data_IF_935682396676
#
_entry.id   IF_935682396676
#
_cell.length_a   1.000
_cell.length_b   1.000
_cell.length_c   1.000
_cell.angle_alpha   90.00
_cell.angle_beta   90.00
_cell.angle_gamma   90.00
#
_symmetry.space_group_name_H-M   'P 1'
#
loop_
_entity.id
_entity.type
_entity.pdbx_description
1 polymer ?
#
# COMPACT_ATOMS: atom_id res chain seq x y z
N UNK A 1 -11.55 32.81 -13.19
CA UNK A 1 -10.97 32.15 -12.91
C UNK A 1 -11.23 30.56 -13.15
N UNK A 2 -10.74 29.91 -12.55
CA UNK A 2 -10.49 28.51 -12.48
C UNK A 2 -11.60 27.91 -11.95
N UNK A 3 -12.61 27.35 -13.17
CA UNK A 3 -13.55 26.60 -12.23
C UNK A 3 -13.65 24.93 -12.08
N UNK A 4 -14.08 24.73 -10.80
CA UNK A 4 -13.70 23.06 -10.51
C UNK A 4 -14.93 22.04 -10.14
N UNK A 5 -15.32 21.27 -10.94
CA UNK A 5 -16.24 20.75 -11.28
C UNK A 5 -15.97 19.43 -10.42
N UNK A 6 -16.13 18.69 -9.16
CA UNK A 6 -16.05 17.92 -8.42
C UNK A 6 -17.00 16.58 -8.40
N UNK A 7 -16.70 15.49 -8.41
CA UNK A 7 -17.39 13.89 -8.48
C UNK A 7 -17.90 13.81 -10.19
N UNK A 8 -17.06 14.29 -10.95
CA UNK A 8 -17.28 13.98 -12.25
C UNK A 8 -16.05 13.07 -12.99
N UNK A 9 -16.42 11.85 -12.98
CA UNK A 9 -15.51 10.70 -13.70
C UNK A 9 -15.58 10.86 -15.01
N UNK A 10 -14.78 10.97 -15.58
CA UNK A 10 -14.28 11.15 -16.96
C UNK A 10 -14.32 9.84 -17.08
N UNK A 11 -15.42 9.28 -18.78
CA UNK A 11 -15.46 8.25 -19.27
C UNK A 11 -16.90 7.29 -18.62
N UNK A 12 -17.30 7.90 -17.70
CA UNK A 12 -18.65 7.43 -16.94
C UNK A 12 -19.97 8.90 -17.33
N UNK A 13 -19.42 9.97 -16.43
CA UNK A 13 -19.97 10.98 -16.40
C UNK A 13 -20.36 11.76 -17.56
N UNK A 14 -18.98 11.59 -18.54
CA UNK A 14 -18.99 12.51 -19.45
C UNK A 14 -18.02 12.27 -20.35
N UNK A 15 -17.87 12.61 -21.67
CA UNK A 15 -16.39 11.83 -22.47
C UNK A 15 -15.46 13.12 -22.76
N UNK A 16 -14.16 12.40 -23.48
CA UNK A 16 -13.31 13.75 -23.64
C UNK A 16 -14.02 14.02 -25.07
N UNK A 17 -14.71 13.55 -26.00
CA UNK A 17 -15.24 13.72 -27.22
C UNK A 17 -16.42 15.08 -26.41
N UNK A 18 -17.50 14.92 -25.95
CA UNK A 18 -17.99 15.89 -25.48
C UNK A 18 -17.73 16.67 -25.06
N UNK A 19 -16.80 16.56 -24.04
CA UNK A 19 -16.04 18.23 -23.44
C UNK A 19 -15.34 18.59 -24.70
N UNK A 20 -15.23 18.54 -25.93
CA UNK A 20 -14.88 18.89 -27.05
C UNK A 20 -15.90 19.93 -28.25
N UNK A 21 -17.07 18.46 -28.39
CA UNK A 21 -17.58 18.73 -29.41
C UNK A 21 -19.22 19.55 -28.62
N UNK A 22 -19.85 18.84 -27.64
CA UNK A 22 -20.81 19.56 -27.33
C UNK A 22 -20.85 20.65 -26.05
N UNK A 23 -19.34 20.16 -24.81
CA UNK A 23 -19.34 21.66 -24.01
C UNK A 23 -18.48 22.85 -24.34
N UNK A 24 -17.89 22.38 -25.59
CA UNK A 24 -17.29 23.89 -26.52
C UNK A 24 -15.70 24.26 -25.44
N UNK A 25 -15.26 22.78 -25.15
CA UNK A 25 -14.11 23.08 -25.01
C UNK A 25 -13.13 23.24 -26.10
N UNK A 26 -11.94 24.02 -26.61
CA UNK A 26 -11.05 23.81 -27.39
C UNK A 26 -9.92 22.93 -27.26
N UNK A 27 -9.58 22.52 -26.01
CA UNK A 27 -8.42 21.63 -25.79
C UNK A 27 -8.87 20.68 -24.76
N UNK A 28 -8.10 19.43 -24.05
CA UNK A 28 -8.34 18.64 -23.09
C UNK A 28 -6.93 18.45 -22.94
N UNK A 29 -6.43 18.56 -21.32
CA UNK A 29 -5.14 18.58 -20.88
C UNK A 29 -5.60 16.89 -19.82
N UNK A 30 -4.85 15.95 -20.18
CA UNK A 30 -5.10 14.80 -19.26
C UNK A 30 -3.92 14.71 -18.27
N UNK A 31 -4.87 14.62 -16.89
CA UNK A 31 -4.10 15.26 -15.74
C UNK A 31 -4.21 13.93 -14.47
N UNK A 32 -5.04 12.69 -15.62
CA UNK A 32 -5.05 11.64 -14.20
C UNK A 32 -4.54 10.93 -13.38
N UNK A 33 -2.99 11.33 -13.57
CA UNK A 33 -1.43 10.49 -12.96
C UNK A 33 -2.32 9.38 -12.58
N UNK A 34 -1.25 8.36 -11.73
CA UNK A 34 -1.26 6.74 -11.70
C UNK A 34 -2.14 5.70 -10.60
N UNK A 35 -3.19 6.14 -10.28
CA UNK A 35 -3.91 5.97 -8.93
C UNK A 35 -4.54 4.48 -8.94
N UNK A 36 -4.40 3.63 -9.86
CA UNK A 36 -4.75 2.36 -9.95
C UNK A 36 -3.92 1.25 -9.41
N UNK A 37 -3.78 0.57 -7.92
CA UNK A 37 -3.13 -0.08 -7.38
C UNK A 37 -2.77 -1.19 -7.68
N UNK A 38 -1.73 -2.21 -7.50
CA UNK A 38 -1.34 -3.59 -7.78
C UNK A 38 -1.49 -4.64 -6.66
N UNK A 39 -1.40 -5.47 -7.27
CA UNK A 39 -1.89 -6.06 -5.93
C UNK A 39 -0.51 -7.42 -6.40
N UNK A 40 -0.34 -7.99 -5.89
CA UNK A 40 1.03 -9.59 -5.75
C UNK A 40 0.53 -10.50 -6.53
N UNK A 41 -0.35 -10.97 -6.87
CA UNK A 41 -0.81 -12.30 -6.90
C UNK A 41 -0.90 -13.25 -6.57
N UNK A 42 -0.35 -13.53 -5.09
CA UNK A 42 -0.65 -14.65 -3.87
C UNK A 42 -1.94 -15.00 -3.52
N UNK A 43 -1.81 -16.59 -3.05
CA UNK A 43 -2.74 -16.91 -2.66
C UNK A 43 -3.64 -15.93 -0.93
N UNK A 44 -4.72 -15.85 -0.52
CA UNK A 44 -5.26 -15.16 0.30
C UNK A 44 -5.23 -13.58 0.10
N UNK A 45 -4.91 -13.16 -0.96
CA UNK A 45 -4.83 -11.69 -0.98
C UNK A 45 -5.86 -11.18 -1.38
N UNK A 46 -7.44 -12.28 -1.23
CA UNK A 46 -8.73 -11.27 -1.33
C UNK A 46 -9.61 -11.74 0.19
N UNK A 47 -8.30 -12.00 1.49
CA UNK A 47 -8.80 -11.89 3.23
C UNK A 47 -9.69 -10.63 3.55
N UNK A 48 -10.36 -11.02 4.22
CA UNK A 48 -10.98 -9.79 5.23
C UNK A 48 -9.33 -9.20 5.93
N UNK A 49 -9.35 -8.02 5.61
CA UNK A 49 -8.17 -7.39 6.82
C UNK A 49 -7.08 -7.76 5.59
N UNK A 50 -7.21 -7.61 4.70
CA UNK A 50 -5.88 -7.26 3.45
C UNK A 50 -7.07 -6.06 2.56
N UNK A 51 -5.71 -4.82 2.68
CA UNK A 51 -6.34 -3.62 2.12
C UNK A 51 -5.42 -2.98 0.37
N UNK A 52 -5.75 -2.59 0.12
CA UNK A 52 -4.55 -1.61 -0.86
C UNK A 52 -4.48 -0.66 -0.08
N UNK A 53 -2.98 0.10 -0.58
CA UNK A 53 -2.96 1.46 0.05
C UNK A 53 -3.27 2.49 -0.05
N UNK A 54 -3.62 2.62 -1.37
CA UNK A 54 -4.89 3.34 -2.10
C UNK A 54 -6.09 3.26 -1.17
N UNK A 55 -6.71 2.06 -1.11
CA UNK A 55 -8.11 2.30 -0.16
C UNK A 55 -7.84 2.62 1.18
N UNK A 56 -6.69 1.77 1.98
CA UNK A 56 -6.49 2.21 3.28
C UNK A 56 -6.04 3.95 3.55
N UNK A 57 -5.53 4.55 2.83
CA UNK A 57 -4.96 5.96 2.86
C UNK A 57 -6.15 6.87 2.13
N UNK A 58 -7.09 6.60 1.58
CA UNK A 58 -8.27 6.98 1.46
C UNK A 58 -8.81 7.18 2.53
N UNK A 59 -9.38 5.92 2.83
CA UNK A 59 -10.40 5.71 4.20
C UNK A 59 -9.48 6.49 5.24
N UNK A 60 -8.35 6.72 5.33
CA UNK A 60 -7.69 7.48 6.76
C UNK A 60 -7.78 9.48 6.17
N UNK A 61 -7.19 9.19 5.02
CA UNK A 61 -6.79 10.43 4.72
C UNK A 61 -8.33 11.59 3.91
N UNK A 62 -8.89 10.86 3.28
CA UNK A 62 -9.99 11.84 2.49
C UNK A 62 -11.10 11.15 3.53
N UNK A 63 -11.75 10.08 3.70
CA UNK A 63 -13.11 9.92 4.66
C UNK A 63 -12.55 10.09 5.76
N UNK A 64 -11.35 10.78 6.33
CA UNK A 64 -11.20 10.63 8.10
C UNK A 64 -11.47 9.96 8.80
N UNK A 65 -11.65 8.17 8.17
CA UNK A 65 -12.00 7.12 9.47
C UNK A 65 -11.54 7.10 10.74
N UNK A 66 -10.18 7.50 10.68
CA UNK A 66 -9.36 7.61 11.76
C UNK A 66 -10.21 8.32 13.05
N UNK A 67 -11.51 9.32 12.57
CA UNK A 67 -12.01 10.17 14.01
C UNK A 67 -13.35 9.59 13.92
N UNK A 68 -13.95 8.81 14.72
CA UNK A 68 -15.73 8.69 15.25
C UNK A 68 -16.67 9.12 14.65
N UNK A 69 -16.73 10.72 14.44
CA UNK A 69 -17.15 11.51 13.81
C UNK A 69 -17.72 11.39 12.33
N UNK A 70 -16.91 10.77 11.65
CA UNK A 70 -16.92 10.38 10.61
C UNK A 70 -17.55 8.90 9.98
N UNK A 71 -18.29 8.86 9.36
CA UNK A 71 -18.88 7.41 9.15
C UNK A 71 -18.28 6.65 8.17
N UNK A 72 -16.81 6.85 8.12
CA UNK A 72 -16.42 5.69 7.39
C UNK A 72 -15.70 4.45 8.10
N UNK A 73 -15.69 3.50 7.91
CA UNK A 73 -14.85 2.27 9.02
C UNK A 73 -13.58 2.77 8.59
N UNK A 74 -12.20 2.10 9.35
CA UNK A 74 -10.98 1.38 9.23
C UNK A 74 -10.60 0.41 9.58
N UNK A 75 -9.99 -0.71 9.45
CA UNK A 75 -9.89 -1.62 10.27
C UNK A 75 -8.27 -0.99 10.65
N UNK A 76 -8.63 -1.35 12.22
CA UNK A 76 -6.94 -0.83 12.79
C UNK A 76 -5.86 -1.68 12.60
N UNK A 77 -6.66 -2.73 12.90
CA UNK A 77 -5.56 -4.14 13.46
C UNK A 77 -5.01 -4.15 14.36
N UNK A 78 -4.05 -5.38 15.19
CA UNK A 78 -3.43 -5.16 16.19
C UNK A 78 -2.09 -5.09 15.56
N UNK A 79 -1.94 -6.67 14.73
CA UNK A 79 -0.49 -6.66 13.97
C UNK A 79 -0.73 -6.14 12.48
N UNK A 80 0.12 -5.25 11.47
CA UNK A 80 -0.34 -4.83 10.60
C UNK A 80 1.30 -5.52 9.45
N UNK A 81 0.95 -5.88 8.70
CA UNK A 81 2.09 -5.81 7.40
C UNK A 81 1.82 -4.73 6.50
N UNK A 82 2.93 -4.13 6.73
CA UNK A 82 3.23 -3.22 5.19
C UNK A 82 3.77 -3.73 3.96
N UNK A 83 3.48 -4.26 2.75
CA UNK A 83 4.33 -4.83 1.74
C UNK A 83 4.78 -3.41 1.13
N UNK A 84 5.96 -3.30 0.81
CA UNK A 84 7.07 -2.80 0.10
C UNK A 84 7.68 -1.68 0.88
N UNK A 85 8.34 -0.73 0.39
CA UNK A 85 9.45 0.42 0.62
C UNK A 85 9.58 1.52 0.44
N UNK A 86 8.32 2.33 -0.31
CA UNK A 86 8.15 3.62 -0.81
C UNK A 86 7.28 4.42 -0.31
N UNK A 87 7.64 5.73 -0.17
CA UNK A 87 6.79 6.91 0.45
C UNK A 87 4.87 5.94 0.81
N UNK A 88 4.25 5.57 -0.19
CA UNK A 88 2.99 5.02 -0.20
C UNK A 88 3.09 3.72 1.49
N UNK A 89 4.15 3.19 1.11
CA UNK A 89 4.26 2.22 2.59
C UNK A 89 4.93 2.80 3.97
N UNK A 90 5.46 3.77 3.50
CA UNK A 90 5.85 4.62 4.82
C UNK A 90 4.65 5.28 5.62
N UNK A 91 3.76 5.74 4.57
CA UNK A 91 2.41 6.44 5.24
C UNK A 91 1.15 5.86 5.62
N UNK A 92 1.22 5.05 4.98
CA UNK A 92 0.33 3.45 5.19
C UNK A 92 0.69 2.83 6.71
N UNK A 93 2.17 2.62 6.66
CA UNK A 93 2.77 1.74 7.93
C UNK A 93 2.60 3.17 9.05
N UNK A 94 3.08 4.33 9.08
CA UNK A 94 2.79 5.49 10.06
C UNK A 94 1.01 5.82 10.28
N UNK A 95 0.22 5.57 9.42
CA UNK A 95 -1.09 5.53 9.44
C UNK A 95 -1.72 4.12 10.60
N UNK A 96 -1.08 3.09 10.48
CA UNK A 96 -1.68 2.12 11.42
C UNK A 96 -1.13 2.36 12.37
N UNK A 97 0.31 2.66 12.65
CA UNK A 97 0.57 2.93 13.98
C UNK A 97 0.20 4.22 14.59
N UNK A 98 -0.87 5.09 14.20
CA UNK A 98 -1.09 6.07 14.49
C UNK A 98 -2.24 5.59 15.46
N UNK A 99 -3.25 4.31 14.37
CA UNK A 99 -4.64 3.53 14.94
C UNK A 99 -4.14 2.56 15.78
N UNK A 100 -3.15 2.36 16.46
CA UNK A 100 -2.42 1.61 17.73
C UNK A 100 -2.46 0.33 17.21
N UNK A 101 -1.66 0.09 16.07
CA UNK A 101 -1.13 -1.25 15.85
C UNK A 101 0.38 -1.55 15.37
N UNK A 102 1.16 -2.79 15.97
CA UNK A 102 2.22 -2.96 15.90
C UNK A 102 2.63 -3.16 14.48
N UNK A 103 2.94 -2.40 13.66
CA UNK A 103 3.39 -2.19 12.38
C UNK A 103 4.81 -2.92 11.80
N UNK A 104 4.93 -4.18 11.15
CA UNK A 104 5.81 -4.35 10.36
C UNK A 104 5.89 -3.62 8.54
N UNK A 105 6.78 -2.86 8.26
CA UNK A 105 7.46 -3.30 7.04
C UNK A 105 7.83 -3.83 6.04
N UNK A 106 7.21 -4.92 5.00
CA UNK A 106 8.38 -6.09 5.01
C UNK A 106 8.54 -5.47 3.00
N UNK A 107 9.94 -5.93 3.21
CA UNK A 107 10.26 -5.27 1.88
C UNK A 107 11.50 -6.43 1.70
N UNK A 108 11.28 -6.52 0.26
CA UNK A 108 12.20 -7.76 -0.55
C UNK A 108 13.70 -7.44 -0.51
N UNK A 109 14.05 -6.17 -0.19
CA UNK A 109 15.36 -5.69 -0.68
C UNK A 109 16.09 -5.28 0.53
N UNK A 110 17.54 -4.47 0.42
CA UNK A 110 17.49 -3.72 1.85
C UNK A 110 17.76 -2.72 2.09
N UNK A 111 18.15 -2.08 3.20
CA UNK A 111 17.84 -0.51 3.59
C UNK A 111 18.15 0.29 2.84
N UNK A 112 19.69 -0.12 2.18
CA UNK A 112 19.90 0.60 0.98
C UNK A 112 19.02 0.92 -0.09
N UNK A 113 18.38 -0.05 -0.54
CA UNK A 113 17.47 0.29 -2.00
C UNK A 113 15.67 0.53 -1.59
N UNK A 114 15.55 1.03 -0.32
CA UNK A 114 14.47 1.58 -0.34
C UNK A 114 14.23 2.98 -1.02
N UNK A 115 13.27 3.07 -1.46
CA UNK A 115 13.06 3.96 -2.15
C UNK A 115 12.17 5.58 -1.57
N UNK A 116 11.72 5.30 -0.09
CA UNK A 116 11.38 6.11 0.58
C UNK A 116 12.47 7.02 0.97
N UNK A 117 12.00 8.34 0.99
CA UNK A 117 13.29 9.25 1.74
C UNK A 117 13.89 9.08 2.99
N UNK A 118 14.65 9.13 3.00
CA UNK A 118 15.81 8.18 4.16
C UNK A 118 15.12 9.29 5.65
N UNK A 119 14.87 10.73 5.71
CA UNK A 119 14.01 11.13 6.58
C UNK A 119 12.75 10.44 6.78
N UNK A 120 12.18 10.07 6.38
CA UNK A 120 11.23 8.86 6.77
C UNK A 120 11.11 7.67 7.03
N UNK A 121 12.01 7.16 6.73
CA UNK A 121 12.69 5.85 7.19
C UNK A 121 12.54 5.81 9.09
N UNK A 122 13.65 6.75 9.33
CA UNK A 122 14.54 7.57 10.48
C UNK A 122 13.37 7.55 11.09
N UNK A 123 12.61 8.52 11.01
CA UNK A 123 10.87 8.65 11.49
C UNK A 123 10.38 7.61 11.65
N UNK A 124 10.29 6.72 11.05
CA UNK A 124 9.66 5.50 10.61
C UNK A 124 10.06 4.63 11.88
N UNK A 125 11.09 3.88 12.14
CA UNK A 125 12.23 3.45 12.90
C UNK A 125 11.75 4.32 14.53
N UNK A 126 11.88 5.28 14.84
CA UNK A 126 11.90 6.28 15.74
C UNK A 126 10.77 6.07 16.81
N UNK A 127 9.20 6.17 15.49
CA UNK A 127 7.84 5.89 15.75
C UNK A 127 7.69 4.48 16.43
N UNK A 128 8.55 3.04 16.30
CA UNK A 128 8.70 1.76 16.62
C UNK A 128 8.57 0.41 15.40
N UNK A 129 7.82 1.90 14.22
CA UNK A 129 7.93 0.64 13.13
C UNK A 129 8.98 -0.63 12.96
N UNK A 130 8.54 -2.17 12.62
CA UNK A 130 9.64 -2.85 12.69
C UNK A 130 9.71 -3.08 11.46
N UNK A 131 10.86 -3.06 10.49
CA UNK A 131 11.21 -3.35 9.73
C UNK A 131 11.79 -4.90 9.03
N UNK A 132 11.12 -5.70 8.45
CA UNK A 132 11.35 -6.80 7.52
C UNK A 132 12.02 -6.69 6.43
N UNK A 133 13.24 -6.44 6.34
CA UNK A 133 13.94 -6.50 4.97
C UNK A 133 14.91 -7.67 4.17
N UNK A 134 14.85 -7.67 3.57
CA UNK A 134 14.87 -8.98 2.89
C UNK A 134 14.29 -10.18 3.30
N UNK A 135 12.65 -9.40 2.93
CA UNK A 135 11.85 -10.46 3.10
C UNK A 135 10.54 -10.26 1.99
N UNK A 136 9.43 -11.40 1.54
CA UNK A 136 8.60 -11.49 0.32
C UNK A 136 7.42 -12.02 1.31
N UNK A 137 6.27 -11.60 1.06
CA UNK A 137 4.95 -12.45 0.84
C UNK A 137 5.23 -13.55 -0.30
N UNK A 138 4.66 -14.51 0.94
CA UNK A 138 4.38 -16.01 -0.84
C UNK A 138 2.73 -15.83 -0.52
N UNK A 139 2.36 -16.06 0.56
CA UNK A 139 0.99 -16.40 1.01
C UNK A 139 0.17 -15.66 2.00
N UNK A 140 -1.29 -15.71 2.18
CA UNK A 140 -1.31 -15.18 3.32
C UNK A 140 -3.17 -15.78 3.57
N UNK A 141 -2.94 -16.18 5.22
CA UNK A 141 -3.52 -17.08 5.46
C UNK A 141 -4.81 -16.62 6.29
N UNK A 142 -5.95 -17.89 6.33
CA UNK A 142 -7.18 -17.56 6.55
C UNK A 142 -7.38 -17.92 7.74
N UNK A 143 -8.58 -17.58 9.10
CA UNK A 143 -8.96 -18.25 9.88
C UNK A 143 -10.42 -18.68 9.42
N UNK A 144 -11.35 -19.46 9.62
CA UNK A 144 -12.63 -19.79 9.24
C UNK A 144 -13.30 -19.30 8.68
N UNK A 145 -13.45 -17.32 9.56
CA UNK A 145 -13.98 -16.35 8.83
C UNK A 145 -13.75 -15.78 7.48
N UNK A 146 -12.68 -16.25 7.48
CA UNK A 146 -11.93 -15.52 6.33
C UNK A 146 -10.76 -14.32 6.29
N UNK A 147 -10.88 -14.27 7.62
CA UNK A 147 -9.88 -12.94 8.05
C UNK A 147 -8.31 -13.30 8.15
N UNK A 148 -7.73 -12.41 7.95
CA UNK A 148 -5.88 -12.61 7.97
C UNK A 148 -5.94 -13.35 9.25
N UNK A 149 -4.74 -14.26 9.46
CA UNK A 149 -4.48 -15.09 10.43
C UNK A 149 -3.02 -15.51 10.50
N UNK A 150 -2.37 -14.72 9.46
CA UNK A 150 -1.11 -14.57 9.23
C UNK A 150 -0.56 -14.50 7.70
N UNK A 151 0.19 -14.08 7.79
CA UNK A 151 1.30 -14.31 6.46
C UNK A 151 2.43 -14.94 6.30
N UNK A 152 2.45 -15.93 5.22
CA UNK A 152 3.89 -16.42 4.63
C UNK A 152 5.15 -15.51 4.48
N UNK A 153 5.89 -15.73 4.77
CA UNK A 153 6.97 -15.04 3.99
C UNK A 153 8.20 -15.40 3.48
N UNK A 154 9.33 -15.19 2.82
CA UNK A 154 10.29 -16.26 2.51
C UNK A 154 11.35 -14.92 2.92
N UNK A 155 12.70 -15.31 3.13
CA UNK A 155 13.68 -14.70 3.31
C UNK A 155 14.55 -14.63 1.71
N UNK A 156 14.99 -13.39 1.40
CA UNK A 156 15.65 -13.10 -0.11
C UNK A 156 17.01 -12.51 0.50
N UNK A 157 17.46 -12.53 -0.33
CA UNK A 157 19.74 -12.33 -0.42
C UNK A 157 19.56 -11.36 -1.91
N UNK A 158 20.57 -10.65 -1.87
CA UNK A 158 20.35 -9.49 -3.01
C UNK A 158 21.62 -10.27 -4.30
N UNK A 159 21.28 -10.08 -4.93
CA UNK A 159 22.28 -10.40 -6.49
C UNK A 159 22.79 -9.39 -6.82
N UNK A 160 22.54 -9.50 -8.70
CA UNK A 160 23.31 -8.46 -8.96
C UNK A 160 22.11 -7.18 -9.09
N UNK A 161 22.37 -5.89 -9.84
CA UNK A 161 21.48 -4.87 -10.10
C UNK A 161 20.45 -5.23 -11.25
N UNK A 162 19.62 -4.58 -10.71
CA UNK A 162 18.42 -4.32 -12.01
C UNK A 162 18.28 -3.29 -13.09
N UNK A 163 17.49 -3.22 -13.59
CA UNK A 163 17.91 -1.83 -14.87
C UNK A 163 17.50 -0.57 -14.32
N UNK A 164 16.94 -0.96 -12.59
CA UNK A 164 16.54 0.38 -12.21
C UNK A 164 17.71 0.67 -11.41
N UNK A 165 18.88 0.16 -11.28
CA UNK A 165 20.02 -0.21 -10.62
C UNK A 165 20.04 -0.49 -9.21
N UNK A 166 18.93 -0.84 -8.75
CA UNK A 166 19.17 -1.42 -7.22
C UNK A 166 19.28 -3.19 -7.56
N UNK A 167 19.79 -3.46 -6.33
CA UNK A 167 20.36 -5.42 -6.36
C UNK A 167 18.57 -6.09 -6.43
N UNK A 168 18.80 -7.01 -7.58
CA UNK A 168 17.68 -8.01 -7.47
C UNK A 168 17.54 -8.71 -6.45
N UNK A 169 16.41 -8.84 -5.65
CA UNK A 169 16.35 -9.75 -4.46
C UNK A 169 15.78 -11.02 -5.34
N UNK A 170 16.79 -12.42 -4.74
CA UNK A 170 16.83 -13.67 -5.11
C UNK A 170 16.57 -14.39 -3.61
N UNK A 171 15.15 -15.56 -4.06
CA UNK A 171 14.71 -16.23 -2.92
C UNK A 171 15.67 -17.24 -2.53
N UNK A 172 15.82 -17.32 -0.95
CA UNK A 172 16.54 -17.97 -0.56
C UNK A 172 15.61 -19.08 0.48
N UNK A 173 15.77 -20.29 -0.86
CA UNK A 173 14.78 -21.61 -0.88
C UNK A 173 15.02 -22.50 0.95
N UNK A 174 13.70 -22.40 1.22
CA UNK A 174 13.73 -23.42 2.56
C UNK A 174 13.85 -21.91 4.03
N UNK A 175 13.64 -20.78 3.42
CA UNK A 175 13.40 -20.03 4.28
C UNK A 175 12.41 -19.73 4.66
N UNK A 176 11.63 -20.05 4.95
CA UNK A 176 10.07 -19.63 4.51
C UNK A 176 9.56 -19.43 6.51
N UNK A 177 8.67 -18.56 6.79
CA UNK A 177 8.36 -18.65 7.98
C UNK A 177 7.02 -17.82 8.39
N UNK A 178 6.33 -17.60 9.38
CA UNK A 178 5.14 -16.98 9.32
C UNK A 178 5.55 -15.65 9.89
N UNK A 179 4.85 -14.70 9.47
CA UNK A 179 4.32 -13.50 10.35
C UNK A 179 3.35 -13.47 10.71
N UNK A 180 3.21 -13.57 12.31
CA UNK A 180 2.18 -13.06 13.25
C UNK A 180 0.96 -11.77 12.67
N UNK A 181 0.72 -11.80 11.84
CA UNK A 181 -0.61 -10.86 11.30
C UNK A 181 -1.60 -10.86 11.01
N UNK A 182 -2.63 -9.75 11.43
CA UNK A 182 -4.41 -9.31 11.27
C UNK A 182 -4.78 -8.84 10.57
N UNK A 183 -3.98 -7.91 9.47
CA UNK A 183 -4.00 -7.50 8.69
C UNK A 183 -3.08 -6.84 7.53
N UNK A 184 -2.95 -6.89 6.35
CA UNK A 184 -1.92 -6.83 5.55
C UNK A 184 -2.41 -5.58 4.48
N UNK A 185 -1.26 -4.61 4.36
CA UNK A 185 -1.36 -3.46 3.22
C UNK A 185 -0.58 -3.59 2.45
#
# INVERSE_FOLDING_TARGET
GVKIETNVVIGKATTIDELLEEEGFDAVFVGSGAGLPRFMGIPGENANGVFSANEYLTRSNLMKAFDENYDTPIIAGKKVAVVGGGNVAMDAARTALRLGAEVHIVYRRSEEELPARVEEVHHAKEEGIIFDLLTNPTQIFTDEDGNVSGMECIRMELGEPDESGRRRPVEIAGSEFTLDVDTVI
#
